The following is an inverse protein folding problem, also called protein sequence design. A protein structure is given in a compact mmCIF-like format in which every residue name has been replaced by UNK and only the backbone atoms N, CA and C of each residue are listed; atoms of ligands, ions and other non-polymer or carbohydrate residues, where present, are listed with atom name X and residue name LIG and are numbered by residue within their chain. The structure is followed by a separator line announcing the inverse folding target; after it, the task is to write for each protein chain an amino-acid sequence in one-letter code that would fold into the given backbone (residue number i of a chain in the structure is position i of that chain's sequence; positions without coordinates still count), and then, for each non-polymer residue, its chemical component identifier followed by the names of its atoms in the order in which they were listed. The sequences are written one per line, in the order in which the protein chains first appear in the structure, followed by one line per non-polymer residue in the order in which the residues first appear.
data_IF_654399541377
#
_entry.id   IF_654399541377
#
_cell.length_a   1.000
_cell.length_b   1.000
_cell.length_c   1.000
_cell.angle_alpha   90.00
_cell.angle_beta   90.00
_cell.angle_gamma   90.00
#
_symmetry.space_group_name_H-M   'P 1'
#
loop_
_entity.id
_entity.type
_entity.pdbx_description
1 polymer ?
#
# COMPACT_ATOMS: atom_id res chain seq x y z
N UNK A 1 17.78 -57.67 19.46
CA UNK A 1 17.06 -56.81 18.95
C UNK A 1 15.91 -57.26 18.58
N UNK A 2 14.97 -57.44 19.00
CA UNK A 2 12.99 -57.38 19.08
C UNK A 2 12.38 -57.02 17.82
N UNK A 3 12.37 -57.40 16.81
CA UNK A 3 11.34 -56.78 15.74
C UNK A 3 10.04 -56.67 16.23
N UNK A 4 9.58 -55.03 15.91
CA UNK A 4 7.81 -55.19 16.50
C UNK A 4 7.09 -56.16 15.32
N UNK A 5 5.60 -56.57 15.92
CA UNK A 5 5.09 -57.27 15.17
C UNK A 5 4.52 -56.53 13.68
N UNK A 6 4.76 -57.11 13.49
CA UNK A 6 3.56 -56.65 12.11
C UNK A 6 2.32 -55.63 11.74
N UNK A 7 1.64 -56.30 12.90
CA UNK A 7 0.30 -55.87 12.91
C UNK A 7 0.35 -53.94 13.86
N UNK A 8 1.32 -53.82 14.18
CA UNK A 8 1.67 -52.39 14.94
C UNK A 8 1.72 -51.58 14.06
N UNK A 9 2.97 -52.42 13.01
CA UNK A 9 3.06 -51.39 12.03
C UNK A 9 2.65 -51.03 11.10
N UNK A 10 1.31 -51.66 10.46
CA UNK A 10 0.12 -51.27 10.39
C UNK A 10 -0.94 -50.07 10.42
N UNK A 11 -1.19 -50.49 11.96
CA UNK A 11 -1.92 -49.49 12.72
C UNK A 11 -1.50 -47.93 12.61
N UNK A 12 0.09 -48.06 12.86
CA UNK A 12 0.74 -46.28 12.90
C UNK A 12 0.94 -46.13 11.54
N UNK A 13 1.17 -46.70 10.60
CA UNK A 13 0.81 -46.66 8.86
C UNK A 13 -0.61 -45.81 8.83
N UNK A 14 -1.89 -46.15 8.99
CA UNK A 14 -3.05 -46.21 8.84
C UNK A 14 -3.44 -44.52 9.68
N UNK A 15 -2.65 -44.77 10.80
CA UNK A 15 -2.88 -43.33 12.20
C UNK A 15 -2.08 -42.16 11.06
N UNK A 16 -1.35 -42.01 10.72
CA UNK A 16 0.11 -41.06 9.97
C UNK A 16 -0.76 -40.44 8.72
N UNK A 17 -1.35 -41.67 7.60
CA UNK A 17 -2.08 -41.20 6.71
C UNK A 17 -3.27 -40.84 7.02
N UNK A 18 -4.09 -41.26 7.85
CA UNK A 18 -5.31 -40.49 8.31
C UNK A 18 -5.07 -39.53 8.90
N UNK A 19 -4.01 -38.98 9.87
CA UNK A 19 -3.77 -37.52 10.36
C UNK A 19 -3.34 -36.44 8.76
N UNK A 20 -2.52 -36.99 8.41
CA UNK A 20 -1.74 -35.69 7.14
C UNK A 20 -3.30 -35.67 6.44
N UNK A 21 -4.06 -36.44 6.08
CA UNK A 21 -5.36 -36.43 5.04
C UNK A 21 -6.55 -35.86 6.03
N UNK A 22 -6.47 -35.26 6.96
CA UNK A 22 -6.93 -34.28 7.85
C UNK A 22 -6.63 -32.78 7.82
N UNK A 23 -5.05 -33.32 8.24
CA UNK A 23 -4.61 -31.88 7.85
C UNK A 23 -4.53 -31.14 6.41
N UNK A 24 -4.38 -31.79 5.24
CA UNK A 24 -4.91 -31.39 4.02
C UNK A 24 -6.07 -31.18 3.24
N UNK A 25 -7.01 -31.83 4.19
CA UNK A 25 -8.66 -31.34 4.34
C UNK A 25 -8.95 -30.49 5.07
N UNK A 26 -8.18 -29.99 6.27
CA UNK A 26 -8.53 -28.44 6.75
C UNK A 26 -7.81 -27.43 6.15
N UNK A 27 -6.67 -27.65 5.71
CA UNK A 27 -5.88 -26.83 5.09
C UNK A 27 -6.80 -26.35 3.31
N UNK A 28 -7.24 -27.20 2.73
CA UNK A 28 -7.98 -27.44 2.04
C UNK A 28 -9.36 -26.22 2.05
N UNK A 29 -9.98 -26.37 3.09
CA UNK A 29 -11.19 -25.74 3.41
C UNK A 29 -10.85 -24.85 3.62
N UNK A 30 -9.81 -24.17 4.62
CA UNK A 30 -9.14 -22.87 4.61
C UNK A 30 -9.11 -22.06 4.24
N UNK A 31 -8.61 -22.59 3.24
CA UNK A 31 -8.19 -22.01 2.11
C UNK A 31 -9.72 -21.93 0.46
N UNK A 32 -10.61 -22.15 0.50
CA UNK A 32 -11.74 -22.33 -0.20
C UNK A 32 -12.83 -21.22 0.85
N UNK A 33 -12.61 -21.35 2.01
CA UNK A 33 -13.44 -20.16 2.63
C UNK A 33 -12.91 -19.23 2.83
N UNK A 34 -11.50 -19.11 3.04
CA UNK A 34 -10.85 -17.50 2.65
C UNK A 34 -11.02 -17.18 1.17
N UNK A 35 -11.09 -17.93 0.58
CA UNK A 35 -11.68 -17.44 -1.15
C UNK A 35 -13.13 -17.33 -1.54
N UNK A 36 -14.18 -17.82 -0.36
CA UNK A 36 -15.45 -17.77 0.03
C UNK A 36 -16.00 -16.57 0.18
N UNK A 37 -14.58 -15.54 1.51
CA UNK A 37 -14.92 -14.77 2.40
C UNK A 37 -14.56 -13.28 1.51
N UNK A 38 -13.69 -13.36 0.68
CA UNK A 38 -13.33 -11.94 -0.53
C UNK A 38 -14.27 -11.86 -1.02
N UNK A 39 -14.60 -10.19 -0.53
CA UNK A 39 -15.99 -9.56 -1.50
C UNK A 39 -15.37 -9.50 -2.70
N UNK A 40 -16.72 -10.00 -3.18
CA UNK A 40 -17.14 -9.95 -4.72
C UNK A 40 -16.51 -8.35 -5.55
N UNK A 41 -15.60 -7.63 -4.83
CA UNK A 41 -15.40 -6.45 -5.31
C UNK A 41 -14.43 -6.03 -6.41
N UNK A 42 -14.51 -4.83 -6.61
CA UNK A 42 -12.96 -4.56 -7.68
C UNK A 42 -11.52 -4.92 -7.31
N UNK A 43 -11.21 -5.82 -6.43
CA UNK A 43 -9.71 -5.91 -5.84
C UNK A 43 -8.86 -4.76 -5.33
N UNK A 44 -10.21 -3.59 -4.49
CA UNK A 44 -9.91 -2.60 -4.15
C UNK A 44 -9.13 -2.93 -2.34
N UNK A 45 -8.33 -2.91 -2.08
CA UNK A 45 -7.91 -3.57 -0.23
C UNK A 45 -7.58 -2.45 0.18
N UNK A 46 -7.40 -1.15 -0.27
CA UNK A 46 -7.31 0.02 0.56
C UNK A 46 -7.65 1.50 -0.46
N UNK A 47 -7.44 2.72 0.82
CA UNK A 47 -7.75 4.06 0.56
C UNK A 47 -5.70 4.59 0.67
N UNK A 48 -5.56 5.21 -0.09
CA UNK A 48 -4.82 5.95 0.69
C UNK A 48 -5.37 7.02 0.58
N UNK A 49 -4.73 8.03 1.70
CA UNK A 49 -4.78 9.60 2.29
C UNK A 49 -3.90 10.89 2.49
N UNK A 50 -3.65 11.61 1.15
CA UNK A 50 -2.63 12.60 1.39
C UNK A 50 -3.41 13.72 2.86
N UNK A 51 -3.34 13.72 4.05
CA UNK A 51 -3.97 14.75 4.86
C UNK A 51 -3.29 15.65 4.82
N UNK A 52 -3.98 16.62 4.27
CA UNK A 52 -4.20 18.50 4.98
C UNK A 52 -5.01 19.36 5.75
N UNK A 53 -5.56 20.52 5.60
CA UNK A 53 -6.19 20.83 6.40
C UNK A 53 -7.53 20.97 6.01
N UNK A 54 -7.36 20.91 4.88
CA UNK A 54 -9.34 20.65 4.68
C UNK A 54 -10.04 18.98 4.48
N UNK A 55 -8.96 18.02 4.58
CA UNK A 55 -9.03 16.67 4.81
C UNK A 55 -9.01 16.10 6.07
N UNK A 56 -8.53 16.93 7.12
CA UNK A 56 -8.26 16.24 8.67
C UNK A 56 -9.39 15.95 9.27
N UNK A 57 -10.51 15.77 8.67
CA UNK A 57 -11.82 15.19 9.07
C UNK A 57 -12.51 14.26 8.34
N UNK A 58 -12.01 13.81 7.80
CA UNK A 58 -11.59 12.36 6.73
C UNK A 58 -12.97 11.50 7.20
N UNK A 59 -13.61 11.58 5.96
CA UNK A 59 -14.91 10.48 6.32
C UNK A 59 -15.24 9.78 5.15
N UNK A 60 -16.09 8.40 4.56
CA UNK A 60 -16.03 7.87 3.49
C UNK A 60 -16.49 7.08 3.61
N UNK A 61 -16.96 5.89 2.48
CA UNK A 61 -17.67 4.79 2.83
C UNK A 61 -16.78 4.08 1.94
N UNK A 62 -15.87 3.95 1.77
CA UNK A 62 -15.07 3.06 0.56
C UNK A 62 -14.93 1.18 1.00
N UNK A 63 -15.32 0.84 2.39
CA UNK A 63 -15.50 -0.27 2.72
C UNK A 63 -16.42 -0.65 1.67
N UNK A 64 -17.44 -0.31 1.05
CA UNK A 64 -18.23 -0.72 0.00
C UNK A 64 -17.44 -0.92 -0.77
N UNK A 65 -16.23 -0.54 -1.44
CA UNK A 65 -15.54 -1.01 -2.77
C UNK A 65 -14.70 -2.33 -2.30
N UNK A 66 -14.97 -2.64 -0.80
CA UNK A 66 -13.59 -3.89 -0.02
C UNK A 66 -12.42 -3.21 0.54
N UNK A 67 -12.42 -1.86 0.45
CA UNK A 67 -11.05 -1.45 1.44
C UNK A 67 -11.54 -1.98 2.89
N UNK A 68 -10.44 -1.87 3.40
CA UNK A 68 -9.99 -2.37 5.06
C UNK A 68 -8.96 -1.73 5.37
N UNK A 69 -8.31 -0.99 4.25
CA UNK A 69 -6.87 -0.86 4.59
C UNK A 69 -6.76 0.69 4.43
N UNK A 70 -6.01 1.39 4.89
CA UNK A 70 -5.42 3.23 4.89
C UNK A 70 -4.06 2.52 5.03
N UNK A 71 -3.68 3.89 3.65
CA UNK A 71 -2.34 3.89 3.55
C UNK A 71 -2.84 5.74 4.10
N UNK A 72 -1.95 6.00 5.16
CA UNK A 72 -1.85 7.87 5.36
C UNK A 72 -0.58 7.62 4.94
N UNK A 73 -0.67 9.14 3.92
CA UNK A 73 0.94 9.37 3.11
C UNK A 73 1.98 10.40 4.02
N UNK A 74 1.60 10.64 4.52
CA UNK A 74 2.33 11.53 6.34
C UNK A 74 1.58 11.44 7.27
N UNK A 75 2.55 11.63 8.27
CA UNK A 75 2.01 12.21 9.98
C UNK A 75 2.69 13.64 10.12
N UNK A 76 3.54 13.66 9.22
CA UNK A 76 4.01 15.56 9.01
C UNK A 76 4.48 15.40 7.90
N UNK A 77 4.14 16.71 7.52
CA UNK A 77 4.68 17.33 6.24
C UNK A 77 5.11 19.49 6.28
N UNK A 78 5.66 19.46 5.72
CA UNK A 78 6.49 20.89 5.54
C UNK A 78 6.46 21.34 6.85
N UNK A 79 7.18 20.78 7.95
CA UNK A 79 7.36 20.70 9.11
C UNK A 79 5.97 21.07 9.82
N UNK A 80 5.33 20.65 9.55
CA UNK A 80 3.88 20.77 10.44
C UNK A 80 3.23 19.23 10.74
N UNK A 81 2.85 18.83 12.05
CA UNK A 81 2.42 17.70 12.39
C UNK A 81 0.67 17.31 12.34
N UNK A 82 0.58 16.09 11.79
CA UNK A 82 -0.97 15.90 12.27
C UNK A 82 -1.31 14.78 12.86
N UNK A 83 -0.03 14.43 13.63
CA UNK A 83 -0.72 13.33 15.09
C UNK A 83 0.14 14.87 15.89
N UNK A 84 -0.18 14.36 17.09
CA UNK A 84 0.00 15.20 18.72
C UNK A 84 1.09 14.56 19.30
N UNK A 85 1.91 14.84 20.09
CA UNK A 85 2.86 14.04 20.95
C UNK A 85 4.43 14.21 19.89
N UNK A 86 4.64 14.95 19.02
CA UNK A 86 5.78 15.47 18.35
C UNK A 86 6.20 16.94 18.52
N UNK A 87 7.56 17.26 18.67
CA UNK A 87 8.24 18.56 18.76
C UNK A 87 7.93 19.50 17.48
N UNK A 88 7.31 18.92 16.61
CA UNK A 88 6.72 19.52 15.50
C UNK A 88 5.66 20.58 15.79
N UNK A 89 5.47 21.94 15.18
CA UNK A 89 4.01 22.48 15.11
C UNK A 89 3.23 21.58 14.45
N UNK A 90 2.06 21.59 15.66
CA UNK A 90 0.61 20.79 14.70
C UNK A 90 0.04 21.73 14.02
N UNK A 91 -0.34 21.07 12.73
CA UNK A 91 -1.87 21.85 12.06
C UNK A 91 -2.60 22.12 13.19
N UNK A 92 -3.78 23.09 12.58
CA UNK A 92 -4.63 23.80 13.16
C UNK A 92 -5.79 23.20 13.76
N UNK A 93 -6.16 22.01 13.59
CA UNK A 93 -7.44 21.28 13.55
C UNK A 93 -6.45 19.65 13.36
N UNK A 94 -6.35 19.23 14.58
CA UNK A 94 -5.80 17.53 14.28
C UNK A 94 -6.91 16.37 13.91
N UNK A 95 -6.60 15.21 12.62
CA UNK A 95 -7.43 14.45 12.67
C UNK A 95 -7.52 14.05 13.77
N UNK A 96 -9.15 13.53 13.97
CA UNK A 96 -9.75 12.72 15.31
C UNK A 96 -9.09 10.99 15.03
N UNK A 97 -7.90 10.64 15.50
CA UNK A 97 -7.56 9.36 15.15
C UNK A 97 -7.97 7.98 15.98
N UNK A 98 -8.90 8.68 17.23
CA UNK A 98 -9.79 7.85 17.79
C UNK A 98 -10.89 7.19 16.98
N UNK A 99 -11.48 8.02 16.18
CA UNK A 99 -12.45 7.91 15.12
C UNK A 99 -12.28 6.97 14.05
N UNK A 100 -11.21 7.71 13.29
CA UNK A 100 -10.50 6.81 12.19
C UNK A 100 -10.30 5.28 12.66
N UNK A 101 -9.54 5.13 13.72
CA UNK A 101 -9.48 3.68 13.98
C UNK A 101 -10.74 2.84 14.03
N UNK A 102 -12.00 3.58 13.80
CA UNK A 102 -13.23 2.78 14.11
C UNK A 102 -13.81 2.67 12.91
N UNK A 103 -13.46 3.28 12.09
CA UNK A 103 -13.58 3.04 10.51
C UNK A 103 -13.34 1.76 9.87
N UNK A 104 -14.64 1.59 9.12
CA UNK A 104 -14.33 -0.43 8.64
C UNK A 104 -13.16 -0.33 7.86
N UNK A 105 -13.05 0.87 6.73
CA UNK A 105 -12.18 1.16 6.18
C UNK A 105 -10.65 1.30 6.38
N UNK A 106 -10.29 1.34 7.70
CA UNK A 106 -9.31 1.95 8.68
C UNK A 106 -8.86 0.86 9.31
N UNK A 107 -9.88 -0.16 9.30
CA UNK A 107 -9.51 -1.63 10.05
C UNK A 107 -7.30 -1.78 10.75
N UNK A 108 -6.71 -1.70 9.48
CA UNK A 108 -5.23 -1.82 9.30
C UNK A 108 -5.07 -0.43 8.92
N UNK A 109 -3.88 0.10 9.11
CA UNK A 109 -3.37 1.32 8.79
C UNK A 109 -1.54 1.22 8.60
N UNK A 110 -1.39 1.28 7.40
CA UNK A 110 0.16 2.05 6.91
C UNK A 110 0.35 3.41 7.08
N UNK A 111 1.14 3.66 8.27
CA UNK A 111 1.24 4.98 8.66
C UNK A 111 2.02 5.61 8.39
N UNK A 112 2.15 7.04 7.47
CA UNK A 112 2.96 7.53 6.78
C UNK A 112 4.13 7.97 7.64
N UNK A 113 4.89 8.23 7.34
CA UNK A 113 5.80 9.35 8.47
C UNK A 113 6.31 10.11 8.17
N UNK A 114 7.61 11.16 7.97
CA UNK A 114 8.02 12.68 7.60
C UNK A 114 8.06 12.51 6.08
N UNK A 115 7.18 13.95 5.48
CA UNK A 115 7.74 14.24 4.19
C UNK A 115 7.88 15.46 3.84
N UNK A 116 7.61 15.79 2.57
CA UNK A 116 7.50 17.37 2.15
C UNK A 116 6.85 16.76 0.86
N UNK A 117 5.67 18.20 0.67
CA UNK A 117 4.68 17.77 -0.61
C UNK A 117 5.51 17.88 -1.47
N UNK A 118 6.81 19.12 -1.90
CA UNK A 118 7.33 18.94 -2.84
C UNK A 118 8.38 17.69 -3.32
N UNK A 119 8.45 17.23 -3.76
CA UNK A 119 9.63 15.81 -4.13
C UNK A 119 10.82 15.97 -4.24
N UNK A 120 11.45 17.14 -5.09
CA UNK A 120 12.71 18.22 -4.95
C UNK A 120 12.80 18.39 -3.59
N UNK A 121 12.26 19.03 -2.95
CA UNK A 121 12.39 19.27 -1.38
C UNK A 121 12.71 17.92 -1.06
N UNK A 122 11.93 17.00 -0.60
CA UNK A 122 11.79 15.34 0.05
C UNK A 122 13.16 15.04 -0.36
N UNK A 123 13.94 14.81 -1.66
CA UNK A 123 15.12 14.47 -2.01
C UNK A 123 16.15 14.92 -1.43
N UNK A 124 16.04 16.24 -1.37
CA UNK A 124 17.48 17.34 -0.85
C UNK A 124 17.42 17.28 0.59
N UNK A 125 16.34 16.59 0.87
CA UNK A 125 16.57 16.54 2.73
C UNK A 125 16.23 15.42 3.17
N UNK A 126 16.45 13.99 2.59
CA UNK A 126 15.98 12.75 2.73
C UNK A 126 16.79 12.08 4.28
N UNK A 127 17.93 12.83 4.29
CA UNK A 127 18.42 12.22 5.78
C UNK A 127 17.91 12.65 6.92
N UNK A 128 17.34 13.91 7.11
CA UNK A 128 16.58 14.64 7.91
C UNK A 128 14.77 14.12 7.61
N UNK A 129 14.40 13.72 6.78
CA UNK A 129 13.30 12.90 6.68
C UNK A 129 13.43 11.78 7.52
N UNK A 130 13.97 10.89 7.72
CA UNK A 130 14.60 9.77 7.62
C UNK A 130 14.99 9.83 9.44
N UNK A 131 15.43 10.90 9.69
CA UNK A 131 15.65 10.93 11.46
C UNK A 131 14.52 11.51 11.80
N UNK A 132 13.54 12.40 11.34
CA UNK A 132 12.17 13.08 11.52
C UNK A 132 11.25 11.37 11.70
N UNK A 133 10.94 10.69 10.17
CA UNK A 133 10.41 9.65 10.56
C UNK A 133 11.22 8.60 11.82
N UNK A 134 11.65 8.14 11.98
CA UNK A 134 11.70 7.64 13.06
C UNK A 134 11.56 7.86 14.56
N UNK A 135 11.40 8.69 14.53
CA UNK A 135 10.69 9.66 15.85
C UNK A 135 9.13 9.88 15.68
N UNK A 136 8.91 9.86 14.46
CA UNK A 136 7.08 10.00 14.52
C UNK A 136 6.75 8.36 14.36
N UNK A 137 7.78 7.48 14.34
CA UNK A 137 7.18 6.01 14.49
C UNK A 137 7.09 5.71 15.93
N UNK A 138 7.48 6.51 16.57
CA UNK A 138 7.16 6.34 18.40
C UNK A 138 6.65 6.84 19.01
N UNK A 139 5.80 7.65 18.13
CA UNK A 139 4.29 8.18 18.48
C UNK A 139 3.12 7.26 18.61
N UNK A 140 2.83 7.31 19.74
CA UNK A 140 1.42 5.97 20.22
C UNK A 140 0.09 6.80 19.40
N UNK A 141 -0.62 5.75 19.09
CA UNK A 141 -1.44 6.15 18.37
C UNK A 141 -2.69 5.42 18.63
N UNK A 142 -4.22 5.75 18.51
CA UNK A 142 -5.08 4.66 18.52
C UNK A 142 -5.45 3.69 17.60
N UNK A 143 -4.76 3.86 16.19
CA UNK A 143 -4.68 3.07 15.08
C UNK A 143 -4.18 1.49 14.94
N UNK A 144 -4.93 0.71 14.63
CA UNK A 144 -4.17 -0.55 14.17
C UNK A 144 -3.43 -0.66 13.06
N UNK A 145 -1.79 0.09 13.47
CA UNK A 145 -0.80 -0.06 12.54
C UNK A 145 -0.31 -1.22 12.74
N UNK A 146 -0.42 -1.21 11.19
CA UNK A 146 0.31 -2.67 10.68
C UNK A 146 1.36 -2.51 9.52
N UNK A 147 1.63 -1.43 9.18
CA UNK A 147 3.02 -0.69 8.41
C UNK A 147 3.31 0.16 8.60
N UNK A 148 4.24 1.00 8.32
CA UNK A 148 5.03 1.86 8.19
C UNK A 148 5.03 2.63 6.35
N UNK A 149 5.10 3.62 6.17
CA UNK A 149 5.24 4.26 4.84
C UNK A 149 6.34 5.30 4.63
N UNK A 150 7.21 5.22 3.98
CA UNK A 150 8.60 6.63 3.96
C UNK A 150 8.17 7.01 2.70
N UNK A 151 7.76 8.80 3.26
CA UNK A 151 7.08 8.98 1.91
C UNK A 151 7.53 10.05 0.51
N UNK A 152 8.74 9.53 0.64
CA UNK A 152 9.50 9.82 -0.83
C UNK A 152 9.42 9.28 -2.04
N UNK A 153 9.01 9.33 -3.29
CA UNK A 153 8.73 8.75 -4.53
C UNK A 153 10.02 8.57 -4.94
N UNK A 154 10.49 7.30 -5.08
CA UNK A 154 11.69 7.10 -5.41
C UNK A 154 11.16 6.66 -7.17
N UNK A 155 12.36 7.66 -8.15
CA UNK A 155 12.00 7.11 -9.12
C UNK A 155 13.96 7.11 -10.25
N UNK A 156 14.10 6.25 -10.86
CA UNK A 156 14.99 6.14 -11.40
C UNK A 156 16.02 7.06 -12.04
N UNK A 157 15.16 8.37 -12.24
CA UNK A 157 15.77 9.53 -12.66
C UNK A 157 16.78 10.11 -11.32
N UNK A 158 16.64 9.94 -9.84
CA UNK A 158 17.01 10.41 -8.73
C UNK A 158 18.25 9.49 -8.27
N UNK A 159 19.42 10.19 -8.71
CA UNK A 159 20.84 9.74 -8.64
C UNK A 159 21.57 9.09 -7.34
N UNK A 160 20.64 9.58 -6.21
CA UNK A 160 21.01 9.72 -4.44
C UNK A 160 19.70 8.18 -4.30
N UNK A 161 19.10 8.24 -5.04
CA UNK A 161 18.28 6.21 -4.57
C UNK A 161 18.96 5.50 -3.81
N UNK A 162 20.11 5.56 -4.22
CA UNK A 162 20.96 4.28 -4.28
C UNK A 162 21.57 4.23 -2.61
N UNK A 163 21.92 5.73 -1.79
CA UNK A 163 21.84 6.28 -0.33
C UNK A 163 20.63 5.60 0.11
N UNK A 164 19.66 5.54 0.05
CA UNK A 164 18.60 4.98 1.15
C UNK A 164 18.50 4.10 1.59
N UNK A 165 19.16 2.75 1.40
CA UNK A 165 19.25 1.50 2.43
C UNK A 165 19.55 1.87 3.80
N UNK A 166 20.58 3.08 3.73
CA UNK A 166 21.22 3.26 5.17
C UNK A 166 19.86 4.18 6.09
N UNK A 167 19.71 4.85 5.05
CA UNK A 167 18.45 5.83 5.95
C UNK A 167 17.23 4.58 6.19
N UNK A 168 16.73 3.81 5.35
CA UNK A 168 15.38 3.09 5.48
C UNK A 168 15.75 1.91 6.69
N UNK A 169 16.74 1.29 6.55
CA UNK A 169 17.13 0.48 7.97
C UNK A 169 16.71 0.77 9.11
N UNK A 170 16.99 2.24 9.18
CA UNK A 170 16.74 2.90 10.71
C UNK A 170 15.30 2.87 10.87
N UNK A 171 14.23 2.47 10.08
CA UNK A 171 12.87 2.96 10.29
C UNK A 171 12.14 1.55 10.74
N UNK A 172 11.21 1.52 11.24
CA UNK A 172 10.64 0.15 11.45
C UNK A 172 9.71 -0.38 10.54
N UNK A 173 9.24 -2.15 10.86
CA UNK A 173 8.91 -3.07 9.58
C UNK A 173 7.59 -3.06 10.17
N UNK A 174 6.90 -3.69 8.95
CA UNK A 174 6.69 -3.59 7.64
C UNK A 174 6.75 -1.73 7.16
N UNK A 175 8.01 -1.10 6.02
CA UNK A 175 8.08 -0.26 5.46
C UNK A 175 7.75 -0.79 3.95
N UNK A 176 6.98 0.46 3.40
CA UNK A 176 6.62 0.52 2.15
C UNK A 176 7.04 2.03 1.73
N UNK A 177 7.53 1.66 0.26
CA UNK A 177 8.17 3.61 -0.35
C UNK A 177 7.29 3.25 -1.64
N UNK A 178 6.76 4.31 -2.21
CA UNK A 178 6.19 4.63 -3.40
C UNK A 178 7.65 4.94 -4.19
N UNK A 179 7.25 3.89 -5.99
CA UNK A 179 7.86 3.85 -6.97
C UNK A 179 7.44 4.83 -8.29
N UNK A 180 7.62 5.45 -8.80
CA UNK A 180 7.51 6.07 -10.04
C UNK A 180 8.33 5.80 -11.21
N UNK A 181 8.01 5.88 -12.54
CA UNK A 181 8.78 6.19 -13.14
C UNK A 181 8.57 7.41 -14.50
N UNK A 182 8.64 8.27 -13.81
CA UNK A 182 8.83 9.65 -14.66
C UNK A 182 9.95 9.98 -16.10
N UNK A 183 11.28 9.49 -15.44
CA UNK A 183 12.06 9.30 -16.79
C UNK A 183 11.87 8.26 -17.87
N UNK A 184 10.22 7.18 -17.90
CA UNK A 184 10.03 6.36 -18.40
C UNK A 184 11.41 5.63 -19.22
N UNK A 185 12.15 4.72 -18.20
CA UNK A 185 13.15 3.63 -18.69
C UNK A 185 12.52 2.59 -19.20
N UNK A 186 11.11 2.36 -18.27
CA UNK A 186 10.30 0.86 -18.84
C UNK A 186 10.10 -0.12 -17.84
N UNK A 187 9.37 -0.46 -17.88
CA UNK A 187 9.03 -1.84 -16.65
C UNK A 187 10.11 -2.98 -16.30
N UNK A 188 11.44 -3.33 -17.27
CA UNK A 188 11.96 -4.19 -16.84
C UNK A 188 13.09 -3.53 -16.48
N UNK A 189 13.76 -2.59 -16.69
CA UNK A 189 14.97 -1.29 -16.38
C UNK A 189 14.58 -1.11 -14.93
N UNK A 190 13.13 -0.69 -14.75
CA UNK A 190 12.79 -0.16 -13.32
C UNK A 190 12.82 -1.00 -12.12
N UNK A 191 12.25 -2.01 -12.73
CA UNK A 191 12.30 -3.43 -11.46
C UNK A 191 13.95 -3.59 -11.34
N UNK A 192 14.93 -4.01 -12.37
CA UNK A 192 16.00 -4.10 -12.16
C UNK A 192 16.94 -3.22 -11.51
N UNK A 193 17.09 -2.02 -11.91
CA UNK A 193 17.07 -0.70 -11.13
C UNK A 193 16.38 -0.69 -9.99
N UNK A 194 15.23 -1.11 -8.98
CA UNK A 194 14.91 -0.88 -7.93
C UNK A 194 15.73 -2.23 -7.35
N UNK A 195 15.62 -3.12 -8.04
CA UNK A 195 16.51 -5.13 -7.46
C UNK A 195 17.91 -4.25 -6.94
N UNK A 196 18.78 -3.42 -7.26
CA UNK A 196 20.32 -3.17 -7.69
C UNK A 196 20.41 -2.85 -6.05
N UNK A 197 19.43 -1.96 -5.33
CA UNK A 197 19.71 -1.06 -3.67
C UNK A 197 18.72 -1.26 -2.90
N UNK A 198 17.24 -1.53 -4.07
CA UNK A 198 16.05 -2.14 -2.53
C UNK A 198 16.32 -3.01 -1.51
N UNK A 199 16.16 -3.17 -0.60
CA UNK A 199 16.48 -3.94 0.68
C UNK A 199 15.16 -4.77 0.80
N UNK A 200 15.67 -6.66 0.57
CA UNK A 200 14.19 -7.31 0.70
C UNK A 200 13.32 -7.14 1.03
N UNK A 201 13.22 -6.60 2.27
CA UNK A 201 12.31 -6.64 3.43
C UNK A 201 11.50 -5.55 3.43
N UNK A 202 11.47 -4.23 2.45
CA UNK A 202 10.90 -3.56 1.99
C UNK A 202 9.98 -3.42 0.93
N UNK A 203 8.92 -3.42 1.02
CA UNK A 203 7.85 -3.15 -0.30
C UNK A 203 7.80 -1.99 -1.23
N UNK A 204 7.18 -2.12 -1.89
CA UNK A 204 6.91 -0.93 -2.85
C UNK A 204 5.29 -0.73 -3.17
N UNK A 205 5.29 0.72 -3.19
CA UNK A 205 3.62 0.84 -3.81
C UNK A 205 3.73 1.66 -5.14
N UNK A 206 3.57 0.61 -6.14
CA UNK A 206 4.23 1.62 -7.58
C UNK A 206 2.44 2.26 -8.18
N UNK A 207 2.84 4.07 -8.10
CA UNK A 207 2.43 4.45 -8.79
C UNK A 207 1.92 4.18 -9.97
N UNK A 208 -0.04 3.93 -10.52
CA UNK A 208 -0.08 4.06 -11.77
C UNK A 208 0.11 4.63 -13.25
N UNK A 209 0.46 6.01 -12.83
CA UNK A 209 0.70 7.25 -13.59
C UNK A 209 -0.47 7.56 -14.65
N UNK A 210 -1.56 6.85 -14.77
CA UNK A 210 -3.28 6.38 -15.46
C UNK A 210 -3.57 7.91 -15.58
N UNK A 211 -3.46 8.55 -13.99
CA UNK A 211 -4.32 9.72 -13.63
C UNK A 211 -3.52 11.09 -14.29
N UNK A 212 -2.42 10.89 -14.15
CA UNK A 212 -1.87 11.92 -15.11
C UNK A 212 -1.34 11.74 -16.37
N UNK A 213 -2.01 10.88 -17.41
CA UNK A 213 -1.51 10.54 -18.79
C UNK A 213 -0.73 9.98 -19.12
N UNK A 214 0.36 9.55 -18.10
CA UNK A 214 1.69 9.30 -18.50
C UNK A 214 1.63 8.22 -18.98
N UNK A 215 1.02 7.22 -18.87
CA UNK A 215 0.92 5.72 -19.40
C UNK A 215 -0.65 5.62 -19.29
N UNK A 216 -0.94 4.19 -20.31
CA UNK A 216 -2.27 3.39 -20.17
C UNK A 216 -1.94 2.78 -19.15
N UNK A 217 -3.42 2.33 -18.62
CA UNK A 217 -3.57 1.47 -17.33
C UNK A 217 -2.51 -0.42 -18.36
N UNK A 218 -2.95 -0.96 -19.19
CA UNK A 218 -2.13 -1.55 -19.57
C UNK A 218 -0.31 -1.56 -19.47
N UNK A 219 0.06 -1.04 -20.56
CA UNK A 219 1.52 -0.04 -19.82
C UNK A 219 1.66 -0.18 -18.43
N UNK A 220 0.89 0.26 -17.70
CA UNK A 220 1.41 0.28 -15.95
C UNK A 220 0.86 -1.06 -15.74
N UNK A 221 0.58 -1.56 -15.78
CA UNK A 221 0.51 -3.16 -15.78
C UNK A 221 1.78 -4.32 -16.06
N UNK A 222 2.32 -3.90 -17.13
CA UNK A 222 3.46 -4.55 -17.36
C UNK A 222 4.74 -3.94 -16.44
N UNK A 223 4.53 -2.71 -16.10
CA UNK A 223 5.89 -2.27 -14.81
C UNK A 223 5.26 -3.16 -13.31
N UNK A 224 3.71 -3.52 -13.28
CA UNK A 224 3.21 -3.98 -11.93
C UNK A 224 4.09 -5.88 -12.28
N UNK A 225 3.95 -6.37 -13.39
CA UNK A 225 4.34 -7.68 -13.40
C UNK A 225 5.72 -7.71 -13.01
N UNK A 226 6.47 -6.38 -13.69
CA UNK A 226 8.19 -6.82 -13.90
C UNK A 226 8.75 -6.66 -12.17
N UNK A 227 8.02 -5.45 -11.50
CA UNK A 227 8.12 -5.03 -10.16
C UNK A 227 7.75 -6.96 -9.40
N UNK A 228 6.81 -7.54 -9.73
CA UNK A 228 6.37 -8.59 -8.86
C UNK A 228 7.31 -10.01 -9.35
N UNK A 229 7.62 -9.85 -10.47
CA UNK A 229 8.86 -11.08 -11.24
C UNK A 229 10.41 -10.36 -10.40
N UNK A 230 10.15 -9.13 -10.23
CA UNK A 230 11.91 -9.22 -9.55
C UNK A 230 11.88 -9.13 -8.10
N UNK A 231 10.75 -8.32 -7.64
CA UNK A 231 10.92 -8.04 -5.81
C UNK A 231 9.92 -9.12 -5.43
N UNK A 232 9.20 -9.78 -6.02
CA UNK A 232 7.78 -11.08 -4.78
C UNK A 232 6.97 -10.27 -4.68
N UNK A 233 6.31 -11.62 -4.95
CA UNK A 233 4.47 -11.22 -5.10
C UNK A 233 3.80 -10.30 -4.06
N UNK A 234 4.67 -10.62 -2.46
CA UNK A 234 4.28 -9.77 -1.58
C UNK A 234 4.59 -8.30 -1.22
N UNK A 235 5.40 -8.00 -2.10
CA UNK A 235 6.30 -6.51 -1.90
C UNK A 235 5.95 -5.65 -2.81
N UNK A 236 4.92 -6.17 -3.84
CA UNK A 236 4.44 -4.81 -4.86
C UNK A 236 2.47 -4.80 -4.63
N UNK A 237 2.23 -3.32 -4.27
CA UNK A 237 1.22 -3.25 -4.08
C UNK A 237 0.73 -1.73 -5.64
N UNK A 238 -0.32 -1.76 -5.79
CA UNK A 238 -0.54 -0.71 -6.19
C UNK A 238 -1.54 0.84 -6.18
N UNK A 239 -0.83 1.57 -6.38
CA UNK A 239 -1.77 3.73 -6.41
C UNK A 239 -2.47 3.35 -7.34
N UNK A 240 -3.45 3.09 -7.43
CA UNK A 240 -4.53 3.53 -8.73
C UNK A 240 -4.96 5.15 -8.53
N UNK A 241 -5.03 5.91 -9.61
CA UNK A 241 -4.56 7.29 -9.25
C UNK A 241 -6.32 7.53 -9.83
N UNK A 242 -7.20 7.65 -8.82
CA UNK A 242 -8.26 8.10 -9.23
C UNK A 242 -8.83 9.60 -9.92
N UNK A 243 -7.99 9.83 -10.18
CA UNK A 243 -7.79 11.49 -11.04
C UNK A 243 -7.92 11.39 -12.23
N UNK A 244 -8.32 12.94 -12.79
CA UNK A 244 -7.74 13.00 -14.50
C UNK A 244 -7.91 14.42 -14.21
N UNK A 245 -6.44 15.19 -14.99
CA UNK A 245 -6.62 16.79 -15.12
C UNK A 245 -7.85 17.00 -15.80
N UNK A 246 -7.67 18.29 -15.34
CA UNK A 246 -9.24 19.12 -16.07
C UNK A 246 -8.86 20.31 -16.66
N UNK A 247 -9.69 20.87 -17.13
CA UNK A 247 -9.53 22.22 -17.73
C UNK A 247 -9.32 23.29 -17.09
N UNK A 248 -8.25 24.22 -17.69
CA UNK A 248 -8.22 25.37 -16.69
C UNK A 248 -7.28 25.06 -15.68
N UNK A 249 -6.62 23.78 -14.98
CA UNK A 249 -5.55 23.40 -14.04
C UNK A 249 -5.87 22.85 -13.32
N UNK A 250 -5.43 21.63 -12.13
CA UNK A 250 -5.48 20.98 -11.13
C UNK A 250 -6.41 19.64 -11.71
N UNK A 251 -6.92 19.01 -11.01
CA UNK A 251 -7.51 17.39 -11.08
C UNK A 251 -9.08 17.61 -10.71
N UNK A 252 -9.74 16.25 -11.17
CA UNK A 252 -10.88 16.19 -11.12
C UNK A 252 -10.65 14.35 -10.65
N UNK A 253 -11.88 14.43 -9.93
CA UNK A 253 -11.98 12.68 -9.78
C UNK A 253 -12.26 11.84 -11.30
N UNK A 254 -11.57 11.03 -11.32
CA UNK A 254 -12.15 9.61 -12.50
C UNK A 254 -13.40 9.72 -12.76
N UNK A 255 -14.44 9.14 -13.35
CA UNK A 255 -15.27 8.60 -14.04
C UNK A 255 -15.36 7.14 -13.29
N UNK A 256 -16.51 6.60 -13.30
CA UNK A 256 -16.86 5.20 -13.46
C UNK A 256 -16.19 4.69 -14.70
N UNK A 257 -16.55 5.16 -15.89
CA UNK A 257 -16.19 4.41 -17.01
C UNK A 257 -14.47 4.73 -17.19
N UNK A 258 -14.05 5.62 -16.62
CA UNK A 258 -11.95 5.72 -16.90
C UNK A 258 -11.60 5.03 -15.86
N UNK A 259 -12.05 4.91 -14.77
CA UNK A 259 -11.56 4.26 -13.35
C UNK A 259 -11.60 2.73 -13.69
N UNK A 260 -13.07 1.88 -13.99
CA UNK A 260 -12.98 0.44 -14.17
C UNK A 260 -12.39 0.03 -15.10
N UNK A 261 -11.95 0.43 -16.33
CA UNK A 261 -10.84 -0.64 -16.90
C UNK A 261 -9.30 -0.38 -16.15
N UNK A 262 -9.10 0.77 -15.89
CA UNK A 262 -8.15 1.28 -14.81
C UNK A 262 -7.85 -0.09 -13.75
N UNK A 263 -8.84 -0.26 -13.08
CA UNK A 263 -9.04 -1.06 -12.05
C UNK A 263 -8.57 -2.90 -12.18
N UNK A 264 -9.37 -3.12 -13.38
CA UNK A 264 -9.02 -4.56 -14.03
C UNK A 264 -8.20 -4.91 -14.54
N UNK A 265 -7.52 -3.59 -15.36
CA UNK A 265 -6.02 -4.02 -16.05
C UNK A 265 -5.31 -4.43 -14.36
N UNK A 266 -5.27 -3.92 -13.39
CA UNK A 266 -4.40 -4.91 -11.92
C UNK A 266 -4.91 -6.13 -11.53
N UNK A 267 -5.98 -6.69 -12.24
CA UNK A 267 -6.53 -8.16 -11.61
C UNK A 267 -5.67 -9.10 -11.12
N UNK A 268 -5.57 -9.35 -9.57
CA UNK A 268 -4.62 -10.17 -8.98
C UNK A 268 -3.43 -9.34 -7.93
N UNK A 269 -3.72 -7.89 -8.27
CA UNK A 269 -2.78 -7.29 -7.52
C UNK A 269 -3.75 -6.31 -5.92
N UNK A 270 -3.04 -6.05 -5.30
CA UNK A 270 -3.74 -5.45 -4.29
C UNK A 270 -3.84 -3.81 -4.78
N UNK A 271 -4.99 -3.05 -4.51
CA UNK A 271 -5.35 -2.12 -5.16
C UNK A 271 -5.90 -0.58 -3.90
N UNK A 272 -5.00 0.52 -3.97
CA UNK A 272 -5.08 1.42 -3.11
C UNK A 272 -5.84 2.23 -4.13
N UNK A 273 -6.47 3.29 -3.83
CA UNK A 273 -7.00 3.93 -4.56
C UNK A 273 -6.33 5.52 -3.90
N UNK A 274 -5.78 6.47 -4.87
CA UNK A 274 -5.60 7.68 -4.59
C UNK A 274 -6.66 8.85 -5.05
N UNK A 275 -6.37 9.89 -4.42
CA UNK A 275 -6.61 10.06 -2.70
C UNK A 275 -8.30 9.80 -2.48
N UNK A 276 -8.77 8.97 -1.58
CA UNK A 276 -9.41 8.89 -0.58
C UNK A 276 -10.49 9.93 -0.75
N UNK A 277 -10.10 11.01 0.00
CA UNK A 277 -11.18 12.50 0.53
C UNK A 277 -11.67 13.16 -0.59
N UNK A 278 -10.06 12.93 -2.07
CA UNK A 278 -10.07 14.42 -3.06
C UNK A 278 -11.02 13.99 -4.11
N UNK A 279 -10.41 12.45 -4.53
CA UNK A 279 -11.34 12.06 -5.54
C UNK A 279 -12.30 10.28 -5.67
N UNK A 280 -12.59 9.87 -4.25
CA UNK A 280 -13.56 8.28 -3.99
C UNK A 280 -14.80 9.40 -3.48
N UNK A 281 -15.77 9.67 -4.25
CA UNK A 281 -16.89 10.60 -4.12
C UNK A 281 -17.73 9.32 -3.84
N UNK A 282 -18.91 9.45 -2.44
CA UNK A 282 -20.13 8.79 -2.85
C UNK A 282 -20.66 7.84 -3.88
N UNK A 283 -20.47 8.93 -5.51
CA UNK A 283 -21.13 9.00 -6.31
C UNK A 283 -19.99 7.86 -6.91
N UNK A 284 -19.10 8.05 -7.02
CA UNK A 284 -18.47 6.83 -7.52
C UNK A 284 -18.02 6.05 -7.08
N UNK A 285 -18.48 5.71 -5.79
CA UNK A 285 -18.29 4.21 -5.04
C UNK A 285 -19.76 3.46 -5.79
N UNK A 286 -20.78 4.09 -5.69
CA UNK A 286 -21.96 3.64 -6.42
C UNK A 286 -21.66 3.61 -7.53
N UNK A 287 -21.43 3.94 -8.61
CA UNK A 287 -21.04 3.79 -9.87
C UNK A 287 -20.22 2.61 -10.05
N UNK A 288 -19.37 2.43 -9.24
CA UNK A 288 -18.22 1.43 -9.53
C UNK A 288 -18.56 0.36 -9.15
N UNK A 289 -19.92 -0.06 -7.74
CA UNK A 289 -20.64 -0.89 -7.62
C UNK A 289 -21.51 -1.54 -8.17
N UNK A 290 -21.75 -0.87 -9.52
CA UNK A 290 -23.02 -1.32 -10.32
C UNK A 290 -22.33 -2.05 -11.64
#
# INVERSE_FOLDING_TARGET
MKALPALLRQTILIKTSLAAALVGALTLASSELYQLIQPSGPGIVGIVWQPDNATVGISGNWDKLGARQLLVQWTAVDDQSFIPGTQMTNVPVLPDWARIAKEPWAQEVILGLAGYFSENRSRDNIEQLAVLSAQLAKVKTPLNVTGWYFPAEVDPSWSRAKELPALLAKLPRPLWISVYDGANIGPAATADWLKTWLPDDIGVFFQDGVGVYARTAPVARTYADALRKRLGKNRVRIIVEAFRPQVGGGFRPATAAELKPQIAAFDGYPLYLFDGPHYVTPDLIKALNK
#
